data_IF_317574602247
#
_entry.id   IF_317574602247
#
_cell.length_a   1.000
_cell.length_b   1.000
_cell.length_c   1.000
_cell.angle_alpha   90.00
_cell.angle_beta   90.00
_cell.angle_gamma   90.00
#
_symmetry.space_group_name_H-M   'P 1'
#
loop_
_entity.id
_entity.type
_entity.pdbx_description
1 polymer ?
#
# COMPACT_ATOMS: atom_id res chain seq x y z
N UNK A 1 29.13 23.48 -16.36
CA UNK A 1 28.70 23.90 -15.41
C UNK A 1 27.31 23.03 -14.40
N UNK A 2 27.94 22.69 -13.19
CA UNK A 2 26.97 21.83 -12.66
C UNK A 2 25.92 22.98 -11.60
N UNK A 3 25.10 22.49 -12.17
CA UNK A 3 23.78 23.76 -11.44
C UNK A 3 23.60 22.70 -10.25
N UNK A 4 23.69 23.50 -9.30
CA UNK A 4 23.36 22.47 -7.74
C UNK A 4 22.59 23.26 -6.86
N UNK A 5 20.80 23.22 -7.60
CA UNK A 5 19.90 23.87 -7.00
C UNK A 5 19.73 23.22 -5.17
N UNK A 6 18.98 24.24 -4.99
CA UNK A 6 18.40 23.64 -3.41
C UNK A 6 17.21 22.56 -3.92
N UNK A 7 16.87 21.99 -3.16
CA UNK A 7 15.98 20.47 -3.20
C UNK A 7 14.49 21.67 -3.53
N UNK A 8 13.48 20.98 -4.66
CA UNK A 8 12.45 21.70 -4.50
C UNK A 8 11.35 21.12 -3.45
N UNK A 9 10.05 21.88 -3.22
CA UNK A 9 9.28 21.44 -1.91
C UNK A 9 8.79 19.48 -2.74
N UNK A 10 8.25 19.57 -3.79
CA UNK A 10 8.20 18.58 -4.85
C UNK A 10 9.22 17.18 -4.03
N UNK A 11 10.76 17.49 -4.41
CA UNK A 11 11.63 16.80 -4.03
C UNK A 11 11.65 16.29 -2.68
N UNK A 12 11.63 17.48 -1.49
CA UNK A 12 11.58 17.38 -0.16
C UNK A 12 9.96 16.28 0.17
N UNK A 13 8.83 16.26 -0.33
CA UNK A 13 7.93 15.38 -0.43
C UNK A 13 7.98 14.11 -0.30
N UNK A 14 9.05 14.06 -1.69
CA UNK A 14 8.91 12.16 -2.61
C UNK A 14 9.85 11.92 -1.37
N UNK A 15 11.09 12.78 -0.95
CA UNK A 15 12.18 12.07 -0.03
C UNK A 15 11.38 11.60 1.24
N UNK A 16 10.82 12.68 1.85
CA UNK A 16 10.07 12.24 3.17
C UNK A 16 9.48 11.22 2.98
N UNK A 17 8.26 11.05 1.64
CA UNK A 17 7.36 10.23 1.84
C UNK A 17 7.86 8.64 1.54
N UNK A 18 8.94 8.41 1.00
CA UNK A 18 9.90 7.42 0.29
C UNK A 18 10.60 6.60 2.03
N UNK A 19 11.54 8.21 3.35
CA UNK A 19 11.58 7.78 4.28
C UNK A 19 10.99 6.84 5.34
N UNK A 20 9.78 7.33 5.53
CA UNK A 20 8.65 7.33 6.47
C UNK A 20 8.16 5.86 6.23
N UNK A 21 7.75 5.53 4.81
CA UNK A 21 7.17 4.35 4.05
C UNK A 21 8.33 3.52 4.50
N UNK A 22 9.51 3.37 4.31
CA UNK A 22 10.95 2.47 3.93
C UNK A 22 11.05 1.88 5.59
N UNK A 23 10.69 2.68 6.21
CA UNK A 23 11.45 3.04 7.24
C UNK A 23 10.78 2.18 8.65
N UNK A 24 9.19 2.16 7.76
CA UNK A 24 8.08 1.07 8.64
C UNK A 24 8.20 -0.04 7.98
N UNK A 25 8.23 0.08 6.76
CA UNK A 25 8.35 -1.76 6.12
C UNK A 25 9.96 -2.20 6.45
N UNK A 26 10.72 -1.79 6.40
CA UNK A 26 11.77 -2.10 6.91
C UNK A 26 11.68 -3.06 8.50
N UNK A 27 11.10 -2.55 9.24
CA UNK A 27 10.69 -3.06 10.56
C UNK A 27 9.42 -4.55 10.77
N UNK A 28 8.79 -4.08 9.46
CA UNK A 28 8.04 -5.02 9.28
C UNK A 28 8.46 -6.31 8.79
N UNK A 29 9.25 -6.27 7.67
CA UNK A 29 9.77 -7.39 7.03
C UNK A 29 11.00 -7.95 8.28
N UNK A 30 11.69 -7.09 8.60
CA UNK A 30 12.38 -7.71 9.88
C UNK A 30 11.75 -8.49 10.92
N UNK A 31 10.89 -8.22 11.15
CA UNK A 31 10.62 -9.12 11.92
C UNK A 31 10.03 -10.82 11.11
N UNK A 32 9.62 -10.34 9.94
CA UNK A 32 9.12 -12.10 9.33
C UNK A 32 10.26 -12.34 8.92
N UNK A 33 11.32 -11.88 8.52
CA UNK A 33 13.03 -12.34 8.77
C UNK A 33 13.43 -13.49 9.87
N UNK A 34 12.91 -12.48 10.73
CA UNK A 34 13.47 -13.40 12.28
C UNK A 34 12.37 -14.67 12.36
N UNK A 35 11.26 -14.54 12.32
CA UNK A 35 10.13 -15.70 12.18
C UNK A 35 9.83 -16.86 11.27
N UNK A 36 10.58 -16.61 10.01
CA UNK A 36 10.40 -17.05 8.75
C UNK A 36 11.20 -18.12 9.02
N UNK A 37 9.97 -19.57 8.57
CA UNK A 37 10.25 -20.93 8.52
C UNK A 37 10.59 -21.31 7.41
N UNK A 38 9.93 -20.95 6.39
CA UNK A 38 9.94 -21.04 5.02
C UNK A 38 11.16 -20.74 4.02
N UNK A 39 12.26 -21.47 3.94
CA UNK A 39 13.49 -21.18 3.31
C UNK A 39 13.91 -20.92 2.47
N UNK A 40 12.36 -21.11 1.53
CA UNK A 40 12.72 -20.36 0.36
C UNK A 40 12.25 -18.88 0.29
N UNK A 41 11.85 -18.36 1.18
CA UNK A 41 11.59 -17.09 1.42
C UNK A 41 12.88 -15.88 1.85
N UNK A 42 14.00 -17.05 2.29
CA UNK A 42 14.76 -16.07 2.94
C UNK A 42 15.95 -15.35 2.18
N UNK A 43 16.15 -15.15 0.91
CA UNK A 43 16.51 -14.93 -0.51
C UNK A 43 15.78 -13.34 -0.69
N UNK A 44 14.62 -13.66 -0.95
CA UNK A 44 13.46 -12.51 -0.81
C UNK A 44 13.02 -11.32 -0.39
N UNK A 45 13.28 -11.94 1.35
CA UNK A 45 13.08 -11.55 2.58
C UNK A 45 14.26 -10.69 2.72
N UNK A 46 15.50 -10.83 2.37
CA UNK A 46 17.12 -10.30 2.59
C UNK A 46 16.41 -8.90 1.57
N UNK A 47 16.72 -9.68 0.06
CA UNK A 47 16.68 -8.38 -0.97
C UNK A 47 15.42 -7.23 -0.52
N UNK A 48 14.26 -7.36 0.35
CA UNK A 48 13.30 -6.54 0.43
C UNK A 48 14.05 -5.61 1.64
N UNK A 49 14.58 -6.49 2.65
CA UNK A 49 15.39 -5.68 3.79
C UNK A 49 16.17 -4.46 2.61
N UNK A 50 17.07 -4.89 2.15
CA UNK A 50 17.70 -4.27 1.27
C UNK A 50 17.69 -3.20 0.24
N UNK A 51 16.36 -3.22 -0.01
CA UNK A 51 15.68 -2.49 -0.88
C UNK A 51 15.56 -1.40 -0.12
N UNK A 52 14.75 -1.54 1.19
CA UNK A 52 14.37 -0.53 1.93
C UNK A 52 15.44 0.34 2.63
N UNK A 53 16.46 -0.14 2.92
CA UNK A 53 18.03 0.44 3.17
C UNK A 53 18.91 0.42 2.82
N UNK A 54 18.28 0.65 1.09
CA UNK A 54 19.21 1.38 0.08
C UNK A 54 17.96 2.99 0.24
N UNK A 55 16.65 2.59 0.22
CA UNK A 55 15.72 4.08 0.20
C UNK A 55 16.46 4.58 1.57
N UNK A 56 16.55 4.41 2.70
CA UNK A 56 16.27 4.82 3.77
C UNK A 56 17.89 5.76 3.98
N UNK A 57 19.08 5.28 3.38
CA UNK A 57 20.15 5.38 3.53
C UNK A 57 19.80 6.83 2.38
N UNK A 58 19.94 6.10 1.67
CA UNK A 58 19.71 7.70 0.07
C UNK A 58 19.13 8.76 0.65
N UNK A 59 18.14 8.51 1.34
CA UNK A 59 17.09 9.91 1.34
C UNK A 59 18.21 10.29 2.63
N UNK A 60 18.61 9.76 3.56
CA UNK A 60 19.95 10.15 4.85
C UNK A 60 20.67 11.12 4.19
N UNK A 61 21.47 10.54 3.07
CA UNK A 61 22.35 11.29 2.40
C UNK A 61 22.16 12.30 1.55
N UNK A 62 20.92 12.74 1.17
CA UNK A 62 20.19 13.79 0.62
C UNK A 62 19.84 14.86 1.50
N UNK A 63 19.77 14.34 2.50
CA UNK A 63 18.33 15.33 3.31
C UNK A 63 19.76 16.25 4.13
N UNK A 64 20.67 14.95 4.37
CA UNK A 64 21.92 15.89 5.56
C UNK A 64 22.72 16.98 4.03
N UNK A 65 23.36 16.22 3.26
CA UNK A 65 23.79 17.53 2.26
C UNK A 65 23.31 18.53 2.44
N UNK A 66 21.47 18.56 1.78
CA UNK A 66 20.89 19.45 1.91
C UNK A 66 20.38 20.41 3.64
N UNK A 67 21.20 19.81 4.04
CA UNK A 67 21.08 20.27 5.81
C UNK A 67 19.74 20.28 6.20
N UNK A 68 18.72 19.32 5.40
CA UNK A 68 17.60 18.62 6.17
C UNK A 68 17.52 18.13 7.61
N UNK A 69 16.44 18.31 8.12
CA UNK A 69 16.53 17.69 9.02
C UNK A 69 15.78 16.40 8.61
N UNK A 70 16.81 15.26 8.84
CA UNK A 70 16.23 13.70 9.15
C UNK A 70 15.26 12.96 9.74
N UNK A 71 13.91 12.79 9.16
CA UNK A 71 12.68 12.24 9.59
C UNK A 71 13.46 11.05 10.93
N UNK A 72 12.45 10.95 11.63
CA UNK A 72 13.03 10.07 12.71
C UNK A 72 12.24 8.65 12.46
N UNK A 73 11.36 8.57 11.83
CA UNK A 73 10.77 7.34 11.05
C UNK A 73 10.15 6.51 12.07
N UNK A 74 10.64 5.15 11.63
CA UNK A 74 10.47 3.67 12.88
C UNK A 74 11.93 3.06 13.23
N UNK A 75 11.76 3.18 14.55
CA UNK A 75 13.07 2.48 14.98
C UNK A 75 12.81 1.21 15.37
N UNK A 76 14.21 0.05 16.00
CA UNK A 76 14.08 -0.79 16.99
C UNK A 76 13.21 -0.78 18.08
N UNK A 77 12.99 0.70 18.61
CA UNK A 77 11.44 0.70 19.64
C UNK A 77 10.22 0.12 18.83
N UNK A 78 10.03 0.44 17.88
CA UNK A 78 8.54 -0.05 16.81
C UNK A 78 8.44 -1.54 16.65
N UNK A 79 9.89 -2.54 16.88
CA UNK A 79 9.51 -3.53 16.42
C UNK A 79 9.94 -4.63 17.89
N UNK A 80 9.72 -5.90 17.92
CA UNK A 80 10.09 -6.36 19.27
C UNK A 80 10.29 -8.02 17.85
N UNK A 81 11.46 -8.13 17.95
CA UNK A 81 12.55 -9.19 17.16
C UNK A 81 11.89 -10.98 17.96
N UNK A 82 11.64 -10.20 19.44
CA UNK A 82 11.96 -11.90 20.38
C UNK A 82 10.42 -13.08 20.55
N UNK A 83 9.30 -12.75 19.70
CA UNK A 83 7.85 -12.86 19.65
C UNK A 83 7.60 -14.01 18.56
N UNK A 84 6.79 -13.93 18.82
CA UNK A 84 5.90 -15.25 17.42
C UNK A 84 5.87 -15.19 16.50
N UNK A 85 5.80 -15.71 15.04
CA UNK A 85 4.91 -14.82 13.91
C UNK A 85 3.38 -15.01 14.44
N UNK A 86 3.22 -13.94 13.92
CA UNK A 86 1.45 -13.57 13.88
C UNK A 86 0.67 -13.81 12.59
N UNK A 87 1.72 -13.70 11.41
CA UNK A 87 1.03 -14.27 9.81
C UNK A 87 2.06 -14.92 9.46
N UNK A 88 1.77 -15.97 8.44
CA UNK A 88 1.96 -17.30 7.91
C UNK A 88 3.19 -16.40 6.89
N UNK A 89 4.20 -17.25 6.45
CA UNK A 89 5.34 -17.40 5.55
C UNK A 89 4.87 -17.12 4.23
N UNK A 90 3.77 -17.66 3.77
CA UNK A 90 3.08 -17.62 2.20
C UNK A 90 2.25 -15.76 2.85
N UNK A 91 1.63 -15.58 4.11
CA UNK A 91 1.21 -14.26 3.56
C UNK A 91 2.38 -13.17 3.66
N UNK A 92 3.46 -13.64 4.37
CA UNK A 92 4.42 -12.64 4.16
C UNK A 92 4.87 -12.30 2.99
N UNK A 93 5.36 -13.58 2.14
CA UNK A 93 5.29 -13.66 0.61
C UNK A 93 4.55 -12.92 0.19
N UNK A 94 3.41 -12.63 0.26
CA UNK A 94 2.44 -12.07 -0.58
C UNK A 94 2.13 -10.46 -0.44
N UNK A 95 2.48 -10.16 1.28
CA UNK A 95 2.90 -8.97 1.59
C UNK A 95 3.82 -8.20 1.04
N UNK A 96 5.12 -9.06 0.80
CA UNK A 96 6.00 -8.43 0.00
C UNK A 96 6.21 -7.90 -1.34
N UNK A 97 5.27 -9.48 -2.01
CA UNK A 97 4.79 -8.71 -3.70
C UNK A 97 3.94 -7.62 -3.43
N UNK A 98 3.02 -7.18 -3.02
CA UNK A 98 1.58 -6.62 -2.66
C UNK A 98 2.79 -5.22 -2.65
N UNK A 99 3.64 -4.95 -1.54
CA UNK A 99 4.72 -3.35 -1.11
C UNK A 99 5.51 -3.37 -2.05
N UNK A 100 6.12 -4.43 -2.99
CA UNK A 100 6.85 -3.92 -3.93
C UNK A 100 6.48 -3.40 -5.23
N UNK A 101 5.13 -3.88 -5.57
CA UNK A 101 4.50 -3.72 -6.58
C UNK A 101 3.61 -2.00 -6.58
N UNK A 102 3.49 -1.34 -5.11
CA UNK A 102 3.33 -0.44 -4.83
C UNK A 102 4.59 0.66 -4.87
N UNK A 103 5.70 -0.06 -3.93
CA UNK A 103 7.27 0.69 -4.30
C UNK A 103 7.49 1.32 -5.84
N UNK A 104 7.25 0.17 -5.98
CA UNK A 104 7.51 0.62 -7.90
C UNK A 104 6.39 1.76 -8.69
N UNK A 105 5.23 1.37 -8.32
CA UNK A 105 4.45 2.54 -8.59
C UNK A 105 4.93 4.12 -8.43
N UNK A 106 5.11 3.98 -6.93
CA UNK A 106 5.32 4.68 -5.72
C UNK A 106 6.56 5.71 -6.32
N UNK A 107 7.48 5.25 -6.94
CA UNK A 107 9.01 5.47 -7.14
C UNK A 107 9.24 6.14 -8.17
N UNK A 108 7.86 5.29 -9.66
CA UNK A 108 7.99 5.74 -10.71
C UNK A 108 7.36 6.91 -10.93
N UNK A 109 5.76 7.07 -10.49
CA UNK A 109 5.20 8.12 -9.70
C UNK A 109 5.90 9.62 -9.47
N UNK A 110 7.15 9.33 -8.68
CA UNK A 110 7.78 10.90 -8.01
C UNK A 110 8.23 11.52 -9.23
N UNK A 111 8.94 10.82 -10.22
CA UNK A 111 10.04 11.20 -11.65
C UNK A 111 8.87 11.99 -12.06
N UNK A 112 7.97 12.42 -11.76
CA UNK A 112 7.09 13.44 -12.95
C UNK A 112 7.40 14.67 -11.71
N UNK A 113 7.49 14.45 -10.45
CA UNK A 113 8.04 16.28 -9.73
C UNK A 113 9.24 16.32 -9.19
N UNK A 114 10.38 15.55 -9.78
CA UNK A 114 11.25 15.50 -9.53
C UNK A 114 12.29 16.22 -10.74
N UNK A 115 12.88 17.07 -10.98
CA UNK A 115 13.97 18.01 -11.71
C UNK A 115 15.51 17.64 -11.49
N UNK A 116 16.03 17.23 -10.08
CA UNK A 116 17.30 17.20 -9.66
C UNK A 116 17.60 15.93 -10.42
N UNK A 117 19.02 15.33 -10.91
CA UNK A 117 19.60 14.51 -11.35
C UNK A 117 19.57 13.35 -10.45
N UNK A 118 20.67 13.61 -9.47
CA UNK A 118 20.76 12.80 -7.66
C UNK A 118 19.41 12.36 -7.36
N UNK A 119 18.29 12.89 -8.03
CA UNK A 119 17.47 12.87 -7.08
C UNK A 119 16.32 11.98 -7.92
N UNK A 120 16.21 12.08 -9.14
CA UNK A 120 15.91 11.12 -10.43
C UNK A 120 16.47 10.13 -10.41
N UNK A 121 18.20 10.04 -10.23
CA UNK A 121 18.72 8.78 -10.18
C UNK A 121 18.39 7.81 -9.28
N UNK A 122 18.50 8.41 -8.01
CA UNK A 122 17.89 8.33 -6.46
C UNK A 122 16.33 6.76 -6.43
N UNK A 123 15.33 7.53 -7.14
CA UNK A 123 14.18 7.39 -7.33
C UNK A 123 13.97 6.47 -8.27
N UNK A 124 14.97 5.93 -9.50
CA UNK A 124 15.02 5.34 -10.60
C UNK A 124 15.40 3.97 -10.37
N UNK A 125 16.39 4.03 -9.28
CA UNK A 125 17.61 2.87 -8.71
C UNK A 125 16.54 2.63 -7.55
N UNK A 126 15.71 2.79 -6.83
CA UNK A 126 14.74 2.32 -6.03
C UNK A 126 13.78 1.60 -6.94
N UNK A 127 13.40 2.79 -8.00
CA UNK A 127 12.09 1.63 -9.03
C UNK A 127 12.68 0.22 -9.41
N UNK A 128 13.92 0.67 -9.85
CA UNK A 128 14.30 -1.28 -10.44
C UNK A 128 14.60 -2.23 -9.45
N UNK A 129 15.45 -1.64 -7.96
CA UNK A 129 14.79 -2.21 -7.20
C UNK A 129 13.50 -3.10 -6.66
N UNK A 130 12.50 -2.28 -6.48
CA UNK A 130 11.51 -3.13 -6.47
C UNK A 130 10.48 -3.50 -7.46
N UNK A 131 11.04 -3.44 -8.49
CA UNK A 131 10.29 -4.26 -9.49
C UNK A 131 11.09 -5.71 -9.34
N UNK A 132 12.55 -6.36 -9.21
CA UNK A 132 13.37 -7.25 -9.08
C UNK A 132 12.36 -7.81 -8.20
N UNK A 133 12.22 -7.61 -6.88
CA UNK A 133 11.13 -7.55 -5.77
C UNK A 133 10.47 -8.13 -6.17
N UNK A 134 9.34 -7.27 -6.75
CA UNK A 134 8.24 -7.56 -7.69
C UNK A 134 7.82 -9.01 -8.27
N UNK A 135 9.08 -9.14 -9.07
CA UNK A 135 8.87 -10.40 -10.31
C UNK A 135 9.76 -11.44 -9.33
N UNK A 136 10.79 -11.36 -8.65
CA UNK A 136 10.70 -12.31 -7.24
C UNK A 136 9.91 -13.60 -6.77
N UNK A 137 8.95 -12.40 -6.03
CA UNK A 137 7.66 -12.91 -5.09
C UNK A 137 6.76 -13.73 -5.97
N UNK A 138 6.62 -12.79 -7.08
CA UNK A 138 5.75 -13.51 -7.87
C UNK A 138 6.09 -15.32 -8.65
N UNK A 139 7.12 -15.16 -8.99
CA UNK A 139 7.70 -16.01 -9.20
C UNK A 139 7.71 -17.35 -8.71
N UNK A 140 8.08 -16.95 -6.99
CA UNK A 140 8.11 -17.67 -6.40
C UNK A 140 7.10 -18.13 -5.75
N UNK A 141 5.74 -16.82 -5.69
CA UNK A 141 4.14 -17.58 -5.79
C UNK A 141 3.90 -18.50 -6.20
N UNK A 142 4.35 -18.44 -7.91
CA UNK A 142 3.92 -19.04 -9.24
C UNK A 142 4.42 -20.67 -8.75
N UNK A 143 5.71 -20.52 -8.80
CA UNK A 143 6.35 -22.06 -7.81
C UNK A 143 5.88 -22.75 -7.36
N UNK A 144 4.77 -21.88 -6.38
CA UNK A 144 4.62 -22.62 -4.97
C UNK A 144 2.79 -22.94 -5.40
N UNK A 145 2.64 -22.22 -6.06
CA UNK A 145 1.46 -22.64 -6.29
C UNK A 145 0.33 -21.69 -5.47
N UNK A 146 0.73 -20.55 -5.26
CA UNK A 146 -0.37 -19.72 -4.47
C UNK A 146 -0.98 -18.68 -4.96
N UNK A 147 -0.05 -18.45 -6.41
CA UNK A 147 -0.05 -16.97 -6.72
C UNK A 147 -1.83 -16.91 -7.62
N UNK A 148 -2.58 -15.69 -7.20
CA UNK A 148 -3.79 -15.85 -7.45
C UNK A 148 -4.12 -15.38 -8.54
N UNK A 149 -4.81 -15.88 -9.83
CA UNK A 149 -4.83 -15.16 -11.41
C UNK A 149 -5.96 -14.59 -11.34
N UNK A 150 -6.09 -13.66 -12.13
CA UNK A 150 -7.43 -13.25 -12.52
C UNK A 150 -8.28 -14.07 -13.34
N UNK A 151 -9.52 -14.09 -13.41
CA UNK A 151 -10.79 -15.00 -14.59
C UNK A 151 -9.95 -14.76 -15.49
N UNK A 152 -10.29 -15.82 -16.67
CA UNK A 152 -9.83 -16.01 -17.59
C UNK A 152 -10.79 -14.74 -18.79
N UNK A 153 -11.02 -14.89 -19.89
CA UNK A 153 -11.04 -14.17 -20.79
C UNK A 153 -10.99 -14.64 -22.21
N UNK A 154 -12.44 -15.25 -23.19
CA UNK A 154 -12.12 -15.81 -24.56
C UNK A 154 -11.54 -14.03 -25.27
N UNK A 155 -10.94 -14.06 -26.10
CA UNK A 155 -9.82 -13.93 -27.20
C UNK A 155 -10.91 -12.97 -27.97
N UNK A 156 -10.64 -11.60 -28.03
CA UNK A 156 -10.81 -10.66 -28.87
C UNK A 156 -10.95 -10.87 -30.52
N UNK A 157 -12.23 -11.43 -30.97
CA UNK A 157 -11.98 -11.68 -32.40
C UNK A 157 -11.46 -10.84 -33.38
N UNK A 158 -12.04 -9.70 -33.12
CA UNK A 158 -12.38 -8.56 -34.09
C UNK A 158 -12.61 -7.26 -33.13
N UNK A 159 -11.51 -6.16 -33.60
CA UNK A 159 -11.69 -5.14 -33.10
C UNK A 159 -13.49 -3.86 -33.74
N UNK A 160 -14.10 -3.53 -32.56
CA UNK A 160 -15.39 -2.70 -32.92
C UNK A 160 -15.40 -1.42 -32.17
N UNK A 161 -16.05 -0.68 -33.05
CA UNK A 161 -16.50 0.74 -32.49
C UNK A 161 -17.85 0.76 -31.72
N UNK A 162 -17.48 1.37 -30.19
CA UNK A 162 -18.52 1.49 -29.59
C UNK A 162 -19.92 2.73 -30.46
N UNK A 163 -21.18 2.04 -30.64
CA UNK A 163 -22.14 2.48 -31.66
C UNK A 163 -23.18 3.60 -31.03
N UNK A 164 -22.89 3.34 -29.03
CA UNK A 164 -24.22 4.17 -28.40
C UNK A 164 -23.51 3.75 -27.31
N UNK A 165 -24.06 5.13 -26.62
CA UNK A 165 -23.53 5.76 -24.76
C UNK A 165 -24.36 4.25 -24.26
N UNK A 166 -24.90 3.23 -24.30
CA UNK A 166 -25.42 2.35 -23.42
C UNK A 166 -24.59 1.39 -22.93
N UNK A 167 -22.83 1.76 -23.49
CA UNK A 167 -21.86 1.12 -22.68
C UNK A 167 -21.38 1.62 -21.64
N UNK A 168 -22.02 2.74 -21.46
CA UNK A 168 -21.44 3.37 -20.10
C UNK A 168 -22.33 2.84 -19.10
N UNK A 169 -22.92 2.08 -19.82
CA UNK A 169 -24.67 1.74 -18.75
C UNK A 169 -25.28 2.92 -17.77
N UNK A 170 -26.33 2.41 -16.62
CA UNK A 170 -27.28 3.61 -16.41
C UNK A 170 -26.39 2.87 -14.63
N UNK A 171 -26.92 3.63 -13.61
CA UNK A 171 -26.75 3.31 -12.30
C UNK A 171 -27.64 2.36 -11.68
N UNK A 172 -28.81 1.91 -12.66
CA UNK A 172 -29.76 1.39 -12.01
C UNK A 172 -30.16 0.14 -13.70
N UNK A 173 -30.38 -1.46 -13.22
CA UNK A 173 -30.85 -2.18 -14.28
C UNK A 173 -29.95 -3.04 -15.01
N UNK A 174 -30.09 -3.63 -15.94
CA UNK A 174 -29.13 -4.20 -16.59
C UNK A 174 -27.58 -3.71 -17.26
N UNK A 175 -26.91 -4.11 -16.53
CA UNK A 175 -25.21 -3.68 -17.14
C UNK A 175 -24.61 -4.25 -18.37
N UNK A 176 -23.98 -3.67 -19.18
CA UNK A 176 -23.34 -4.69 -20.05
C UNK A 176 -21.99 -5.38 -19.56
N UNK A 177 -21.50 -6.11 -19.69
CA UNK A 177 -20.70 -7.06 -19.63
C UNK A 177 -19.21 -6.26 -19.16
N UNK A 178 -18.88 -6.80 -18.10
CA UNK A 178 -17.19 -5.94 -17.55
C UNK A 178 -16.52 -6.03 -18.63
N UNK A 179 -15.44 -5.19 -18.89
CA UNK A 179 -14.19 -5.11 -19.48
C UNK A 179 -12.98 -5.53 -19.28
N UNK A 180 -12.13 -5.98 -19.69
CA UNK A 180 -10.83 -6.56 -19.31
C UNK A 180 -10.25 -5.24 -18.40
N UNK A 181 -10.06 -4.64 -18.46
CA UNK A 181 -9.85 -3.36 -17.78
C UNK A 181 -10.81 -3.12 -16.18
N UNK A 182 -12.02 -3.10 -16.55
CA UNK A 182 -12.60 -3.43 -14.83
C UNK A 182 -12.59 -4.39 -13.99
N UNK A 183 -12.37 -5.68 -15.07
CA UNK A 183 -12.00 -7.25 -13.90
C UNK A 183 -10.71 -6.97 -13.38
N UNK A 184 -9.72 -6.01 -14.15
CA UNK A 184 -8.77 -6.16 -13.75
C UNK A 184 -8.46 -5.29 -12.42
N UNK A 185 -9.24 -3.98 -12.66
CA UNK A 185 -9.00 -3.26 -11.68
C UNK A 185 -9.61 -4.03 -10.57
N UNK A 186 -11.13 -4.59 -10.68
CA UNK A 186 -11.62 -5.32 -9.60
C UNK A 186 -10.82 -6.38 -8.37
N UNK A 187 -10.97 -7.31 -9.67
CA UNK A 187 -9.42 -8.26 -8.87
C UNK A 187 -8.36 -7.95 -8.14
N UNK A 188 -7.54 -6.36 -8.56
CA UNK A 188 -6.73 -5.89 -7.92
C UNK A 188 -7.11 -5.20 -6.65
N UNK A 189 -8.31 -4.79 -6.61
CA UNK A 189 -8.75 -4.23 -5.02
C UNK A 189 -9.40 -5.48 -4.45
N UNK A 190 -9.95 -6.13 -4.83
CA UNK A 190 -10.07 -7.52 -4.21
C UNK A 190 -8.53 -8.67 -3.06
N UNK A 191 -7.57 -8.17 -4.25
CA UNK A 191 -6.50 -8.47 -3.49
C UNK A 191 -5.81 -7.46 -2.20
N UNK A 192 -5.54 -6.55 -2.92
CA UNK A 192 -5.31 -5.33 -1.90
C UNK A 192 -6.59 -5.05 -0.34
N UNK A 193 -7.80 -5.46 -0.65
CA UNK A 193 -8.56 -5.48 0.50
C UNK A 193 -8.35 -7.17 1.70
N UNK A 194 -8.07 -8.12 0.62
CA UNK A 194 -7.62 -9.45 1.26
C UNK A 194 -6.32 -9.14 2.25
N UNK A 195 -5.51 -8.49 1.77
CA UNK A 195 -3.68 -8.04 2.27
C UNK A 195 -4.45 -7.29 3.26
N UNK A 196 -5.28 -5.78 3.17
CA UNK A 196 -5.10 -5.55 4.21
C UNK A 196 -6.02 -5.37 5.76
N UNK A 197 -7.40 -6.50 5.22
CA UNK A 197 -8.08 -7.32 6.25
C UNK A 197 -7.38 -8.36 7.18
N UNK A 198 -6.25 -9.22 6.35
CA UNK A 198 -5.80 -9.89 7.36
C UNK A 198 -4.39 -9.27 8.14
N UNK A 199 -4.13 -8.61 7.93
CA UNK A 199 -3.30 -7.31 8.49
C UNK A 199 -3.81 -7.07 10.29
N UNK A 200 -4.74 -5.88 9.23
CA UNK A 200 -5.90 -5.61 10.21
C UNK A 200 -6.61 -6.44 11.38
N UNK A 201 -6.63 -7.91 10.98
CA UNK A 201 -7.26 -8.67 12.09
C UNK A 201 -5.98 -9.32 12.99
N UNK A 202 -4.84 -9.26 12.35
CA UNK A 202 -3.28 -9.49 12.89
C UNK A 202 -2.92 -8.12 14.25
N UNK A 203 -2.98 -7.00 13.74
CA UNK A 203 -3.05 -6.20 14.37
C UNK A 203 -4.16 -5.70 15.78
N UNK A 204 -5.64 -6.42 15.30
CA UNK A 204 -6.15 -6.01 16.43
C UNK A 204 -6.04 -7.11 17.68
N UNK A 205 -5.39 -8.17 16.79
CA UNK A 205 -5.10 -9.23 18.05
C UNK A 205 -4.15 -8.96 19.01
N UNK A 206 -3.08 -8.23 18.48
CA UNK A 206 -1.76 -8.19 19.54
C UNK A 206 -1.59 -6.75 19.86
N UNK A 207 -2.36 -5.44 19.14
CA UNK A 207 -2.23 -3.96 19.56
C UNK A 207 -2.55 -4.21 21.54
N UNK A 208 -1.71 -2.97 21.77
CA UNK A 208 -1.39 -2.88 23.40
C UNK A 208 -2.32 -2.35 23.71
N UNK A 209 -3.52 -0.90 22.93
CA UNK A 209 -4.07 -0.01 23.52
C UNK A 209 -5.25 -0.36 23.24
N UNK A 210 -6.47 -0.76 23.60
CA UNK A 210 -8.12 -0.92 23.62
C UNK A 210 -8.54 0.06 22.29
N UNK A 211 -7.71 0.98 22.23
CA UNK A 211 -8.38 1.74 20.81
C UNK A 211 -8.28 1.42 19.78
N UNK A 212 -6.84 0.97 19.75
CA UNK A 212 -5.84 0.62 18.38
C UNK A 212 -6.43 -0.58 18.39
N UNK A 213 -7.14 -1.98 19.06
CA UNK A 213 -7.65 -3.19 18.80
C UNK A 213 -9.11 -2.08 18.13
N UNK A 214 -9.90 -1.35 18.70
CA UNK A 214 -11.17 -1.11 17.96
C UNK A 214 -10.80 -0.41 16.74
N UNK A 215 -9.93 0.41 16.59
CA UNK A 215 -9.96 0.87 14.98
C UNK A 215 -9.52 -0.22 14.58
N UNK A 216 -8.86 -1.17 14.65
CA UNK A 216 -8.29 -2.36 13.59
C UNK A 216 -9.83 -3.25 12.78
N UNK A 217 -10.35 -3.81 13.97
CA UNK A 217 -11.52 -4.14 14.08
C UNK A 217 -12.22 -3.57 13.08
N UNK A 218 -12.94 -2.47 13.10
CA UNK A 218 -13.21 -1.17 12.28
C UNK A 218 -12.78 -1.16 11.20
N UNK A 219 -11.28 -1.28 10.96
CA UNK A 219 -10.88 -1.25 9.54
C UNK A 219 -11.00 -2.71 9.05
N UNK A 220 -10.85 -3.54 9.57
CA UNK A 220 -11.41 -5.19 8.60
C UNK A 220 -11.89 -5.22 8.46
N UNK A 221 -13.63 -4.81 8.77
CA UNK A 221 -15.49 -4.78 8.89
C UNK A 221 -15.36 -3.85 7.59
N UNK A 222 -14.78 -2.83 7.44
CA UNK A 222 -14.70 -1.73 6.04
C UNK A 222 -14.20 -2.78 4.72
N UNK A 223 -13.03 -3.27 4.68
CA UNK A 223 -12.54 -4.35 4.24
C UNK A 223 -13.33 -5.40 3.35
N UNK A 224 -13.58 -6.34 4.96
CA UNK A 224 -14.61 -7.50 4.26
C UNK A 224 -16.00 -6.68 3.61
N UNK A 225 -16.83 -5.58 4.17
CA UNK A 225 -17.70 -5.69 3.06
C UNK A 225 -17.06 -4.78 1.69
N UNK A 226 -16.26 -4.29 1.48
CA UNK A 226 -15.81 -3.99 0.18
C UNK A 226 -15.25 -4.82 -0.67
N UNK A 227 -14.74 -6.09 -0.13
CA UNK A 227 -14.52 -7.62 -0.94
C UNK A 227 -15.87 -7.85 -1.15
N UNK A 228 -16.58 -8.02 -0.33
CA UNK A 228 -17.93 -8.44 -0.50
C UNK A 228 -18.44 -7.83 -1.56
N UNK A 229 -18.88 -6.70 -1.86
CA UNK A 229 -19.34 -5.77 -2.73
C UNK A 229 -18.21 -6.21 -4.02
N UNK A 230 -17.39 -6.53 -3.92
CA UNK A 230 -16.62 -7.03 -5.58
C UNK A 230 -16.54 -8.43 -6.09
N UNK A 231 -16.76 -9.23 -4.99
CA UNK A 231 -17.33 -10.65 -5.37
C UNK A 231 -18.50 -10.27 -5.65
N UNK A 232 -19.52 -9.88 -5.01
CA UNK A 232 -20.93 -9.33 -5.83
C UNK A 232 -20.76 -8.90 -7.42
N UNK A 233 -20.15 -8.37 -7.84
CA UNK A 233 -19.75 -8.11 -9.10
C UNK A 233 -19.79 -9.03 -9.86
N UNK A 234 -18.68 -9.68 -9.28
CA UNK A 234 -18.05 -10.94 -9.94
C UNK A 234 -19.29 -11.86 -10.37
N UNK A 235 -20.14 -12.17 -9.46
CA UNK A 235 -21.65 -13.19 -9.51
C UNK A 235 -22.19 -12.65 -10.54
N UNK A 236 -22.73 -11.70 -10.43
CA UNK A 236 -23.92 -11.11 -11.27
C UNK A 236 -23.58 -10.87 -12.60
N UNK A 237 -22.13 -10.89 -13.09
CA UNK A 237 -21.58 -11.12 -13.95
C UNK A 237 -21.77 -13.02 -14.59
N UNK A 238 -21.96 -13.29 -13.68
CA UNK A 238 -21.61 -14.86 -14.07
C UNK A 238 -20.24 -15.14 -14.08
N UNK A 239 -19.36 -14.43 -13.44
CA UNK A 239 -17.69 -14.76 -13.25
C UNK A 239 -17.04 -15.63 -12.52
N UNK A 240 -16.35 -16.49 -12.14
CA UNK A 240 -15.42 -17.32 -11.48
C UNK A 240 -15.36 -16.31 -10.26
N UNK A 241 -15.40 -16.57 -8.90
CA UNK A 241 -14.68 -15.56 -7.97
C UNK A 241 -13.02 -16.03 -7.96
N UNK A 242 -11.76 -15.29 -7.71
CA UNK A 242 -10.86 -15.93 -7.50
C UNK A 242 -10.86 -16.37 -6.43
N UNK A 243 -9.93 -17.68 -6.46
CA UNK A 243 -9.44 -18.30 -5.12
C UNK A 243 -9.12 -17.72 -4.16
N UNK A 244 -9.37 -18.31 -2.69
CA UNK A 244 -8.95 -17.88 -1.66
C UNK A 244 -7.99 -17.61 -1.32
N UNK A 245 -7.36 -16.61 -1.13
CA UNK A 245 -5.65 -16.12 -0.40
C UNK A 245 -5.50 -16.96 1.21
N UNK A 246 -4.46 -17.16 0.79
CA UNK A 246 -4.03 -17.63 2.51
C UNK A 246 -4.05 -16.23 3.38
N UNK A 247 -4.79 -15.97 4.19
CA UNK A 247 -4.97 -14.92 5.28
C UNK A 247 -4.85 -15.53 6.70
N UNK A 248 -3.55 -16.68 6.86
CA UNK A 248 -3.06 -17.65 8.00
C UNK A 248 -2.88 -16.62 9.30
N UNK A 249 -3.74 -16.58 10.37
CA UNK A 249 -3.10 -15.36 11.25
C UNK A 249 -3.00 -16.89 12.39
N UNK A 250 -1.88 -16.92 12.98
CA UNK A 250 -1.70 -17.58 14.03
C UNK A 250 -2.22 -17.31 15.51
N UNK A 251 -2.28 -17.92 16.59
CA UNK A 251 -2.66 -17.64 17.74
C UNK A 251 -1.66 -16.71 18.77
N UNK A 252 -0.90 -16.48 18.29
CA UNK A 252 0.01 -15.66 19.70
C UNK A 252 -0.67 -14.45 19.57
N UNK A 253 -0.53 -13.87 20.77
CA UNK A 253 -1.03 -12.56 21.40
C UNK A 253 -0.03 -11.94 21.97
N UNK A 254 1.02 -11.86 21.34
CA UNK A 254 2.50 -11.32 21.54
C UNK A 254 2.78 -10.14 20.70
N UNK A 255 3.19 -9.05 21.24
CA UNK A 255 3.10 -7.75 20.47
C UNK A 255 4.66 -7.65 19.38
N UNK A 256 4.40 -7.88 18.15
CA UNK A 256 5.41 -7.43 17.85
C UNK A 256 5.86 -6.39 16.98
N UNK A 257 4.78 -5.51 17.33
CA UNK A 257 4.76 -3.84 16.94
C UNK A 257 4.46 -3.15 17.33
N UNK A 258 4.88 -1.82 17.76
CA UNK A 258 3.99 -0.62 18.55
C UNK A 258 3.11 -0.53 17.84
N UNK A 259 2.12 -0.20 18.51
CA UNK A 259 0.51 0.48 18.24
C UNK A 259 0.84 1.71 17.40
N UNK A 260 2.26 2.40 17.50
CA UNK A 260 2.51 3.07 16.66
C UNK A 260 2.63 3.33 15.55
N UNK A 261 3.69 1.52 15.18
CA UNK A 261 3.84 1.59 13.78
C UNK A 261 2.38 0.64 13.13
N UNK A 262 1.17 0.38 13.81
CA UNK A 262 0.17 -1.05 13.60
C UNK A 262 -0.40 0.40 12.81
N UNK A 263 -0.59 1.18 13.42
CA UNK A 263 -1.86 3.19 13.12
C UNK A 263 -1.22 3.29 11.54
N UNK A 264 0.35 3.45 11.67
CA UNK A 264 0.83 4.15 10.41
C UNK A 264 0.70 3.43 9.44
N UNK A 265 0.76 2.15 9.40
CA UNK A 265 0.78 1.09 8.33
C UNK A 265 -0.63 1.08 8.24
N UNK A 266 -1.33 1.37 8.72
CA UNK A 266 -3.10 1.39 8.36
C UNK A 266 -3.27 2.41 7.65
N UNK A 267 -2.86 2.86 8.33
CA UNK A 267 -3.11 4.49 7.13
C UNK A 267 -1.92 4.23 5.70
N UNK A 268 -1.21 3.93 5.87
CA UNK A 268 -0.44 3.84 4.35
C UNK A 268 -1.30 2.90 3.60
N UNK A 269 -1.74 1.65 3.82
CA UNK A 269 -2.13 0.32 3.22
C UNK A 269 -3.91 1.03 2.67
N UNK A 270 -4.12 1.97 3.49
CA UNK A 270 -5.76 3.11 3.07
C UNK A 270 -5.11 4.11 2.19
N UNK A 271 -4.12 5.00 2.30
CA UNK A 271 -3.34 5.49 1.36
C UNK A 271 -3.57 5.04 -0.34
N UNK A 272 -3.04 3.50 0.14
CA UNK A 272 -2.58 2.33 -1.20
C UNK A 272 -3.94 2.32 -1.86
N UNK A 273 -5.01 2.13 -1.06
CA UNK A 273 -6.50 1.83 -1.69
C UNK A 273 -7.22 2.99 -2.19
N UNK A 274 -6.61 4.49 -1.47
CA UNK A 274 -7.34 5.73 -2.02
C UNK A 274 -6.66 5.98 -3.75
N UNK A 275 -5.89 5.37 -3.86
CA UNK A 275 -5.13 5.53 -5.18
C UNK A 275 -5.25 4.55 -6.37
N UNK A 276 -5.77 3.49 -5.57
CA UNK A 276 -6.25 2.47 -6.53
C UNK A 276 -7.75 2.40 -6.51
N UNK A 277 -8.40 2.85 -5.91
CA UNK A 277 -9.70 3.29 -6.53
C UNK A 277 -10.01 4.59 -6.98
N UNK A 278 -9.17 5.75 -6.77
CA UNK A 278 -8.92 7.07 -8.32
C UNK A 278 -8.73 5.98 -9.56
N UNK A 279 -7.75 5.48 -9.61
CA UNK A 279 -7.68 4.63 -10.91
C UNK A 279 -8.49 3.84 -11.36
N UNK A 280 -8.89 2.96 -10.96
CA UNK A 280 -10.63 2.45 -10.88
C UNK A 280 -11.38 3.16 -11.44
N UNK A 281 -12.13 4.49 -10.77
CA UNK A 281 -13.09 5.44 -11.13
C UNK A 281 -12.03 5.68 -12.74
N UNK A 282 -11.20 5.73 -12.94
CA UNK A 282 -10.71 6.36 -14.14
C UNK A 282 -10.40 5.66 -15.65
N UNK A 283 -10.61 4.62 -15.00
CA UNK A 283 -10.21 2.87 -16.11
C UNK A 283 -11.84 2.16 -15.84
N UNK A 284 -12.66 2.27 -15.42
CA UNK A 284 -14.02 2.32 -15.55
C UNK A 284 -15.00 3.12 -16.32
N UNK A 285 -15.54 2.67 -17.36
CA UNK A 285 -16.97 3.14 -18.18
C UNK A 285 -17.93 3.04 -17.41
N UNK A 286 -18.27 1.60 -16.90
CA UNK A 286 -19.23 1.91 -15.91
C UNK A 286 -19.79 2.65 -14.86
N UNK A 287 -20.85 3.39 -14.90
CA UNK A 287 -20.87 4.51 -13.94
C UNK A 287 -21.49 3.65 -12.74
N UNK A 288 -22.13 2.59 -12.53
CA UNK A 288 -22.26 1.80 -11.66
C UNK A 288 -21.22 1.76 -10.90
N UNK A 289 -19.90 1.31 -11.67
CA UNK A 289 -18.37 0.97 -11.23
C UNK A 289 -18.16 2.53 -10.73
N UNK A 290 -17.86 2.99 -11.44
CA UNK A 290 -17.84 4.63 -11.10
C UNK A 290 -18.39 4.97 -9.38
N UNK A 291 -19.53 4.74 -8.66
CA UNK A 291 -20.16 5.04 -8.12
C UNK A 291 -19.59 4.25 -7.23
N UNK A 292 -19.96 3.06 -7.20
CA UNK A 292 -19.36 1.79 -6.26
C UNK A 292 -18.11 2.38 -5.64
N UNK A 293 -16.88 2.50 -6.45
CA UNK A 293 -15.50 2.82 -5.83
C UNK A 293 -15.51 4.39 -5.48
N UNK A 294 -16.43 5.34 -5.77
CA UNK A 294 -16.20 6.61 -5.04
C UNK A 294 -17.21 6.57 -3.32
N UNK A 295 -18.10 5.70 -3.45
CA UNK A 295 -18.92 5.25 -2.00
C UNK A 295 -17.52 4.61 -1.39
N UNK A 296 -16.96 3.59 -1.68
CA UNK A 296 -16.17 2.80 -1.05
C UNK A 296 -14.68 3.98 -0.49
N UNK A 297 -14.30 4.67 -1.60
CA UNK A 297 -13.42 5.64 -1.22
C UNK A 297 -13.81 6.48 -0.11
N UNK A 298 -15.08 6.91 -0.04
CA UNK A 298 -15.53 7.84 0.89
C UNK A 298 -15.25 6.90 2.24
N UNK A 299 -15.74 6.40 2.15
CA UNK A 299 -15.22 5.30 3.58
C UNK A 299 -14.02 5.05 4.13
N UNK A 300 -12.99 5.38 3.04
CA UNK A 300 -11.80 4.74 3.65
C UNK A 300 -11.00 6.67 3.70
N UNK A 301 -11.50 7.28 3.32
CA UNK A 301 -11.25 8.39 3.48
C UNK A 301 -11.69 9.33 4.91
N UNK A 302 -12.65 8.80 5.42
CA UNK A 302 -13.06 9.06 7.07
C UNK A 302 -12.44 8.10 7.95
N UNK A 303 -12.36 6.83 7.88
CA UNK A 303 -11.60 5.91 8.12
C UNK A 303 -10.26 6.50 8.89
N UNK A 304 -9.43 6.89 7.74
CA UNK A 304 -8.06 7.61 7.69
C UNK A 304 -7.92 8.77 8.53
N UNK A 305 -8.94 9.21 8.15
CA UNK A 305 -9.43 11.08 9.09
C UNK A 305 -9.42 10.72 10.54
N UNK A 306 -10.39 9.87 10.92
CA UNK A 306 -9.89 8.99 12.33
C UNK A 306 -8.81 8.66 13.26
N UNK A 307 -7.70 7.58 12.38
CA UNK A 307 -6.46 7.49 12.29
C UNK A 307 -5.47 8.29 12.67
N UNK A 308 -5.64 9.08 11.57
CA UNK A 308 -4.76 10.37 11.77
C UNK A 308 -5.06 11.12 12.87
N UNK A 309 -6.20 12.05 13.55
CA UNK A 309 -6.79 12.48 14.59
C UNK A 309 -6.12 12.05 15.78
N UNK A 310 -6.18 10.47 15.88
CA UNK A 310 -6.16 9.84 16.93
C UNK A 310 -4.39 9.13 16.73
N UNK A 311 -3.50 9.41 16.19
CA UNK A 311 -2.39 9.70 15.95
C UNK A 311 -1.85 10.87 16.57
N UNK A 312 -2.38 12.17 15.86
CA UNK A 312 -2.00 13.28 16.46
C UNK A 312 -2.40 13.53 17.97
N UNK A 313 -3.19 13.20 18.65
CA UNK A 313 -3.73 12.77 19.69
C UNK A 313 -2.82 12.35 20.47
N UNK A 314 -2.01 11.36 20.15
CA UNK A 314 -0.94 10.25 20.63
C UNK A 314 0.34 10.84 20.45
N UNK A 315 -0.12 11.96 19.58
CA UNK A 315 1.88 12.07 19.59
C UNK A 315 2.91 11.54 18.32
N UNK A 316 1.89 10.75 17.41
CA UNK A 316 2.69 9.83 16.69
C UNK A 316 2.40 9.91 15.53
N UNK A 317 2.44 10.94 14.72
CA UNK A 317 2.86 11.43 13.62
C UNK A 317 3.61 12.58 13.71
N UNK A 318 4.97 12.54 12.95
CA UNK A 318 6.43 13.37 12.49
C UNK A 318 5.16 14.47 11.52
N UNK A 319 5.66 15.73 11.93
CA UNK A 319 4.78 16.53 11.20
C UNK A 319 5.53 16.78 9.67
N UNK A 320 5.16 16.64 8.62
CA UNK A 320 5.92 16.70 7.12
C UNK A 320 6.48 18.18 7.10
N UNK A 321 7.40 18.25 6.32
CA UNK A 321 7.84 19.54 5.99
C UNK A 321 6.60 20.79 5.22
N UNK A 322 6.76 21.63 5.55
CA UNK A 322 5.90 22.60 5.46
C UNK A 322 6.66 23.85 5.29
N UNK A 323 5.48 24.71 4.46
CA UNK A 323 6.04 25.95 3.82
C UNK A 323 6.03 26.83 5.26
N UNK A 324 6.82 28.21 5.21
CA UNK A 324 6.97 28.74 6.22
C UNK A 324 5.73 29.74 6.50
N UNK A 325 4.82 29.71 7.88
CA UNK A 325 3.91 30.12 8.33
C UNK A 325 4.41 32.16 8.37
N UNK A 326 3.92 32.65 7.63
CA UNK A 326 4.16 33.79 7.28
C UNK A 326 3.43 35.01 8.54
N UNK A 327 2.42 34.64 8.67
CA UNK A 327 1.37 34.97 9.77
C UNK A 327 1.77 34.48 10.89
N UNK A 328 2.54 33.45 11.68
CA UNK A 328 2.75 33.37 12.80
C UNK A 328 4.32 34.32 13.25
N UNK A 329 5.17 33.75 12.22
CA UNK A 329 5.98 35.00 11.88
C UNK A 329 5.90 36.37 11.81
N UNK A 330 4.72 36.82 11.96
CA UNK A 330 4.71 38.62 12.03
C UNK A 330 4.12 38.60 13.49
N UNK A 331 3.93 37.48 14.26
CA UNK A 331 2.85 37.37 15.81
C UNK A 331 3.81 36.73 16.25
N UNK A 332 5.40 36.72 16.02
CA UNK A 332 6.25 36.38 17.43
C UNK A 332 6.77 37.82 17.99
N UNK A 333 6.48 37.71 19.47
CA UNK A 333 7.37 38.72 20.35
C UNK A 333 8.41 38.50 20.57
#
# INVERSE_FOLDING_TARGET
MNHNPALTASEIAALWNAYMQNTMAYRVIQHFATVNEDKDNNELIQNSLDACGFVIDGVKAIFELEKQAVPIGFTEEDVNLKVSRIYSDLFALRYIKYMAAFGTAASASFLELLARFDVRDFFTNASNKFICLYNEATDLLLKKGAFIRSPTMPPMEKTEYLQNESFLSGLLGRHRPLTAIEIAHICKNLETNSIGRTFLIGFAQTAQLPEVRTFMDRGSQIAEKQETIFREIFLEEGMPLPSTWDSTISKSTDTPFSDKLMMFHTLQLNMISVTAYGASIAGSMRVDLGAHYTRLLTEILQYSNDGVKFMIDKGWIEQPPQNVDREALKNRH
#
